data_IF_489836032719
#
_entry.id   IF_489836032719
#
_cell.length_a   1.000
_cell.length_b   1.000
_cell.length_c   1.000
_cell.angle_alpha   90.00
_cell.angle_beta   90.00
_cell.angle_gamma   90.00
#
_symmetry.space_group_name_H-M   'P 1'
#
loop_
_entity.id
_entity.type
_entity.pdbx_description
1 polymer ?
#
# COMPACT_ATOMS: atom_id res chain seq x y z
N UNK A 1 -37.62 -35.37 36.14
CA UNK A 1 -36.81 -34.24 35.40
C UNK A 1 -35.80 -33.99 34.77
N UNK A 2 -35.63 -33.73 33.74
CA UNK A 2 -34.59 -34.16 33.12
C UNK A 2 -33.89 -32.82 33.04
N UNK A 3 -32.69 -32.58 34.05
CA UNK A 3 -31.51 -31.55 33.36
C UNK A 3 -30.40 -31.81 32.46
N UNK A 4 -30.84 -30.47 31.70
CA UNK A 4 -30.02 -30.20 30.52
C UNK A 4 -29.19 -29.30 31.01
N UNK A 5 -27.52 -30.48 30.81
CA UNK A 5 -26.52 -29.88 30.98
C UNK A 5 -26.09 -28.96 29.70
N UNK A 6 -26.28 -27.48 29.71
CA UNK A 6 -25.97 -26.69 28.89
C UNK A 6 -24.42 -26.34 28.60
N UNK A 7 -24.02 -26.95 27.75
CA UNK A 7 -22.16 -27.26 27.50
C UNK A 7 -22.05 -26.04 26.72
N UNK A 8 -21.61 -25.13 27.60
CA UNK A 8 -21.23 -24.00 27.80
C UNK A 8 -19.78 -24.18 26.68
N UNK A 9 -20.03 -23.76 25.09
CA UNK A 9 -18.42 -23.49 24.31
C UNK A 9 -18.18 -22.62 24.89
N UNK A 10 -17.02 -22.43 25.59
CA UNK A 10 -16.18 -21.15 25.64
C UNK A 10 -15.40 -21.50 24.55
N UNK A 11 -15.61 -20.07 23.60
CA UNK A 11 -14.56 -19.79 22.51
C UNK A 11 -13.20 -19.39 23.18
N UNK A 12 -12.55 -20.48 23.04
CA UNK A 12 -10.96 -20.46 23.55
C UNK A 12 -10.41 -19.69 22.83
N UNK A 13 -9.91 -18.10 22.94
CA UNK A 13 -9.04 -17.28 21.83
C UNK A 13 -7.67 -18.16 22.00
N UNK A 14 -7.23 -18.61 20.47
CA UNK A 14 -5.76 -18.90 20.60
C UNK A 14 -4.91 -17.92 21.75
N UNK A 15 -4.05 -18.56 21.83
CA UNK A 15 -2.80 -17.52 22.26
C UNK A 15 -2.42 -16.65 21.04
N UNK A 16 -2.00 -15.29 21.36
CA UNK A 16 -1.70 -14.34 20.41
C UNK A 16 -0.44 -14.81 20.77
N UNK A 17 0.17 -15.36 18.80
CA UNK A 17 1.30 -15.29 18.54
C UNK A 17 1.74 -13.76 17.99
N UNK A 18 3.41 -13.35 18.09
CA UNK A 18 3.87 -12.39 18.07
C UNK A 18 3.60 -11.49 16.36
N UNK A 19 2.94 -12.90 15.77
CA UNK A 19 2.25 -12.32 14.25
C UNK A 19 1.33 -11.68 14.16
N UNK A 20 0.34 -12.12 15.28
CA UNK A 20 -0.82 -11.74 14.87
C UNK A 20 -1.16 -10.62 15.86
N UNK A 21 -2.67 -9.72 15.24
CA UNK A 21 -2.85 -8.24 15.70
C UNK A 21 -3.23 -8.24 16.94
N UNK A 22 -2.35 -7.39 17.67
CA UNK A 22 -3.52 -7.53 19.41
C UNK A 22 -4.89 -7.13 19.68
N UNK A 23 -5.20 -6.08 18.47
CA UNK A 23 -6.59 -5.78 18.55
C UNK A 23 -7.66 -6.97 17.89
N UNK A 24 -7.64 -7.51 17.25
CA UNK A 24 -8.26 -8.88 16.79
C UNK A 24 -7.31 -10.16 16.53
N UNK A 25 -7.21 -10.91 17.66
CA UNK A 25 -6.87 -12.01 17.43
C UNK A 25 -7.47 -12.95 16.86
N UNK A 26 -6.41 -14.13 16.07
CA UNK A 26 -6.85 -15.21 15.42
C UNK A 26 -8.19 -16.15 16.50
N UNK A 27 -9.26 -17.06 15.59
CA UNK A 27 -9.93 -18.34 16.23
C UNK A 27 -9.16 -19.34 16.35
N UNK A 28 -9.35 -20.26 17.20
CA UNK A 28 -8.64 -21.61 17.25
C UNK A 28 -8.67 -21.82 15.93
N UNK A 29 -7.87 -23.10 15.64
CA UNK A 29 -7.94 -23.72 14.15
C UNK A 29 -7.53 -22.80 13.03
N UNK A 30 -7.31 -21.65 13.21
CA UNK A 30 -6.73 -20.51 12.39
C UNK A 30 -4.94 -20.55 11.91
N UNK A 31 -4.93 -20.80 10.94
CA UNK A 31 -3.28 -20.39 10.51
C UNK A 31 -3.43 -18.86 9.67
N UNK A 32 -2.24 -18.42 9.89
CA UNK A 32 -1.37 -17.24 9.63
C UNK A 32 -0.94 -17.23 8.34
N UNK A 33 -1.43 -17.21 6.94
CA UNK A 33 -1.36 -17.54 5.62
C UNK A 33 -0.19 -16.33 5.10
N UNK A 34 -0.88 -15.19 5.62
CA UNK A 34 0.16 -13.91 5.06
C UNK A 34 0.08 -12.99 5.81
N UNK A 35 0.91 -11.57 5.78
CA UNK A 35 1.10 -10.54 6.60
C UNK A 35 1.55 -9.83 5.90
N UNK A 36 1.56 -8.06 5.75
CA UNK A 36 1.60 -7.43 5.26
C UNK A 36 1.20 -6.10 6.36
N UNK A 37 2.42 -5.27 6.68
CA UNK A 37 2.29 -4.13 7.59
C UNK A 37 3.05 -2.84 6.50
N UNK A 38 2.53 -2.14 6.56
CA UNK A 38 2.84 -0.58 6.45
C UNK A 38 2.75 0.15 7.30
N UNK A 39 3.76 1.24 7.64
CA UNK A 39 3.84 1.59 8.87
C UNK A 39 2.87 3.09 8.70
N UNK A 40 2.76 3.62 7.52
CA UNK A 40 1.96 4.61 7.08
C UNK A 40 1.63 4.81 5.73
N UNK A 41 0.16 4.77 5.34
CA UNK A 41 -0.36 4.87 4.21
C UNK A 41 -1.88 5.27 4.04
N UNK A 42 -2.45 5.24 2.81
CA UNK A 42 -3.67 5.80 2.63
C UNK A 42 -4.56 4.81 2.39
N UNK A 43 -5.66 4.10 2.66
CA UNK A 43 -6.71 3.45 2.73
C UNK A 43 -8.51 4.28 2.55
N UNK A 44 -8.76 4.00 1.84
CA UNK A 44 -10.63 3.80 0.79
C UNK A 44 -10.93 2.44 1.93
N UNK A 45 -11.26 2.51 3.10
CA UNK A 45 -11.62 1.63 4.12
C UNK A 45 -13.02 1.59 3.66
N UNK A 46 -13.68 0.11 3.24
CA UNK A 46 -15.18 -0.12 2.96
C UNK A 46 -15.88 0.03 4.37
N UNK A 47 -17.14 0.79 4.62
CA UNK A 47 -18.43 0.53 5.47
C UNK A 47 -19.95 0.43 4.42
N UNK A 48 -19.63 0.57 3.79
CA UNK A 48 -20.88 -0.02 2.79
C UNK A 48 -21.00 -1.60 1.77
N UNK A 49 -22.11 -1.08 1.07
CA UNK A 49 -22.05 -2.49 0.30
C UNK A 49 -21.45 -2.47 -0.64
N UNK A 50 -20.71 -3.54 -1.34
CA UNK A 50 -20.55 -3.49 -2.79
C UNK A 50 -21.74 -2.99 -3.88
N UNK A 51 -21.30 -2.52 -4.94
CA UNK A 51 -21.94 -2.02 -6.03
C UNK A 51 -21.02 -2.24 -7.69
N UNK A 52 -21.14 -3.06 -8.75
CA UNK A 52 -20.63 -3.09 -9.85
C UNK A 52 -19.17 -2.63 -9.34
N UNK A 53 -18.79 -3.69 -8.58
CA UNK A 53 -17.13 -3.03 -8.28
C UNK A 53 -16.75 -2.25 -7.36
N UNK A 54 -17.45 -1.34 -6.79
CA UNK A 54 -17.08 -0.37 -5.96
C UNK A 54 -17.80 -0.43 -4.90
N UNK A 55 -17.51 0.04 -3.40
CA UNK A 55 -17.93 0.29 -2.50
C UNK A 55 -18.73 1.72 -2.26
N UNK A 56 -20.09 1.38 -2.00
CA UNK A 56 -21.29 2.53 -1.90
C UNK A 56 -20.97 3.61 -0.78
N UNK A 57 -20.25 3.34 0.84
CA UNK A 57 -19.63 4.21 0.78
C UNK A 57 -17.90 3.47 1.50
N UNK A 58 -16.95 4.66 1.65
CA UNK A 58 -15.56 4.58 2.05
C UNK A 58 -15.51 5.27 3.03
N UNK A 59 -14.58 5.00 4.13
CA UNK A 59 -13.99 6.01 4.84
C UNK A 59 -12.61 6.11 4.28
N UNK A 60 -12.01 7.74 3.95
CA UNK A 60 -10.32 7.89 3.79
C UNK A 60 -9.61 7.64 4.95
N UNK A 61 -8.94 6.81 5.85
CA UNK A 61 -8.26 6.60 6.31
C UNK A 61 -6.48 6.84 6.36
N UNK A 62 -6.01 7.26 6.98
CA UNK A 62 -4.54 7.24 6.90
C UNK A 62 -3.79 6.73 8.42
N UNK A 63 -2.68 6.03 8.32
CA UNK A 63 -2.06 5.26 9.36
C UNK A 63 -0.94 4.10 9.38
N UNK A 64 -0.96 3.87 10.14
CA UNK A 64 0.06 2.10 9.85
C UNK A 64 -1.48 1.28 9.69
N UNK A 65 -1.18 0.48 9.18
CA UNK A 65 -2.06 -1.11 8.09
C UNK A 65 -1.18 -2.07 8.69
N UNK A 66 -1.86 -2.82 9.05
CA UNK A 66 -1.69 -4.30 9.19
C UNK A 66 -2.25 -4.87 8.18
N UNK A 67 -2.27 -5.78 7.50
CA UNK A 67 -3.71 -6.80 6.75
C UNK A 67 -2.94 -7.93 7.12
N UNK A 68 -3.68 -9.22 7.25
CA UNK A 68 -3.38 -10.30 7.80
C UNK A 68 -4.63 -11.10 7.05
N UNK A 69 -3.84 -12.48 7.01
CA UNK A 69 -4.60 -13.50 5.86
C UNK A 69 -4.63 -14.66 6.85
N UNK A 70 -5.43 -15.46 7.20
CA UNK A 70 -5.79 -16.45 7.84
C UNK A 70 -6.17 -17.37 6.69
N UNK A 71 -6.26 -18.52 6.95
CA UNK A 71 -6.86 -19.97 6.34
C UNK A 71 -7.86 -20.35 8.06
N UNK A 72 -9.08 -20.93 7.33
CA UNK A 72 -9.53 -21.86 8.63
C UNK A 72 -10.20 -23.42 8.04
N UNK A 73 -10.57 -24.32 8.58
CA UNK A 73 -10.94 -25.73 8.12
C UNK A 73 -12.13 -25.41 7.56
N UNK A 74 -12.23 -26.58 6.16
CA UNK A 74 -13.40 -25.85 5.49
C UNK A 74 -15.14 -26.40 6.00
N UNK A 75 -14.76 -27.41 7.48
CA UNK A 75 -15.69 -27.43 7.92
C UNK A 75 -16.03 -26.45 8.81
N UNK A 76 -15.73 -25.29 9.83
CA UNK A 76 -15.75 -24.36 10.29
C UNK A 76 -16.91 -23.28 9.40
N UNK A 77 -18.04 -22.93 9.87
CA UNK A 77 -19.27 -22.67 8.98
C UNK A 77 -18.60 -20.99 9.40
N UNK A 78 -18.66 -20.25 7.97
CA UNK A 78 -18.58 -18.78 7.88
C UNK A 78 -19.63 -18.02 8.76
N UNK A 79 -20.75 -18.79 9.10
CA UNK A 79 -22.09 -17.85 10.03
C UNK A 79 -21.13 -17.90 11.30
N UNK A 80 -20.79 -19.08 12.02
CA UNK A 80 -19.86 -18.99 13.26
C UNK A 80 -18.71 -18.13 13.66
N UNK A 81 -17.55 -18.42 12.15
CA UNK A 81 -16.57 -17.62 12.77
C UNK A 81 -17.42 -16.05 12.65
N UNK A 82 -18.00 -15.40 11.74
CA UNK A 82 -18.60 -13.78 11.78
C UNK A 82 -19.45 -13.67 13.64
N UNK A 83 -20.45 -14.78 13.88
CA UNK A 83 -20.94 -14.13 15.21
C UNK A 83 -19.91 -14.59 16.03
N UNK A 84 -19.01 -15.31 15.90
CA UNK A 84 -17.65 -15.19 17.21
C UNK A 84 -17.30 -14.10 17.11
N UNK A 85 -16.77 -13.40 15.70
CA UNK A 85 -15.99 -12.17 16.14
C UNK A 85 -17.04 -10.81 16.41
N UNK A 86 -17.85 -10.99 15.81
CA UNK A 86 -19.30 -9.98 16.44
C UNK A 86 -19.58 -10.08 17.79
N UNK A 87 -19.27 -10.81 18.31
CA UNK A 87 -19.37 -11.20 19.43
C UNK A 87 -18.25 -10.52 20.53
N UNK A 88 -17.51 -10.65 19.59
CA UNK A 88 -15.74 -10.16 20.20
C UNK A 88 -15.71 -9.04 20.32
N UNK A 89 -16.03 -8.40 18.87
CA UNK A 89 -15.87 -7.14 18.90
C UNK A 89 -16.81 -5.96 20.03
N UNK A 90 -17.90 -6.44 19.77
CA UNK A 90 -19.03 -5.88 21.07
C UNK A 90 -18.55 -5.94 22.06
N UNK A 91 -18.25 -6.99 22.62
CA UNK A 91 -17.59 -7.33 24.34
C UNK A 91 -16.56 -6.65 24.29
N UNK A 92 -15.71 -6.22 23.59
CA UNK A 92 -14.23 -5.32 23.56
C UNK A 92 -14.06 -3.86 23.74
N UNK A 93 -16.17 -3.58 23.11
CA UNK A 93 -16.36 -1.96 23.15
C UNK A 93 -16.33 -1.67 21.56
N UNK A 94 -16.00 -2.32 20.48
CA UNK A 94 -15.60 -1.63 19.12
C UNK A 94 -17.26 -0.98 19.03
N UNK A 95 -17.63 -0.13 18.30
CA UNK A 95 -18.32 -0.24 17.41
C UNK A 95 -18.12 -0.49 16.08
N UNK A 96 -19.65 -0.87 15.45
CA UNK A 96 -20.24 -1.76 14.39
C UNK A 96 -20.09 -0.62 13.47
N UNK A 97 -19.67 -0.11 12.58
CA UNK A 97 -19.75 0.53 11.75
C UNK A 97 -20.61 -0.02 10.04
N UNK A 98 -20.09 -0.96 9.74
CA UNK A 98 -20.56 -1.57 8.25
C UNK A 98 -20.56 -3.35 9.25
N UNK A 99 -21.98 -4.14 8.74
CA UNK A 99 -21.39 -5.30 8.66
C UNK A 99 -22.81 -6.25 7.40
N UNK A 100 -22.23 -6.94 6.76
CA UNK A 100 -23.09 -7.55 6.16
C UNK A 100 -22.79 -9.13 5.67
N UNK A 101 -24.00 -10.12 5.44
CA UNK A 101 -24.01 -11.64 5.36
C UNK A 101 -23.91 -11.96 3.87
N UNK A 102 -23.41 -12.20 3.31
CA UNK A 102 -23.88 -12.99 2.14
C UNK A 102 -24.31 -11.88 0.85
N UNK A 103 -25.79 -11.64 0.22
CA UNK A 103 -25.90 -10.92 -0.38
C UNK A 103 -26.26 -9.96 -0.05
N UNK A 104 -26.33 -9.47 1.34
CA UNK A 104 -26.43 -8.29 2.17
C UNK A 104 -25.43 -7.31 1.49
N UNK A 105 -24.00 -7.95 1.54
CA UNK A 105 -22.88 -7.37 1.40
C UNK A 105 -22.96 -6.90 -0.01
N UNK A 106 -24.16 -6.95 -0.91
CA UNK A 106 -24.15 -6.53 -2.34
C UNK A 106 -23.91 -7.43 -3.69
N UNK A 107 -23.34 -6.60 -4.65
CA UNK A 107 -23.19 -7.37 -6.08
C UNK A 107 -21.77 -6.95 -6.70
N UNK A 108 -21.26 -7.86 -6.93
CA UNK A 108 -19.08 -7.37 -7.24
C UNK A 108 -18.62 -8.72 -6.93
N UNK A 109 -17.23 -8.55 -7.17
CA UNK A 109 -15.98 -9.79 -7.11
C UNK A 109 -14.78 -9.07 -7.38
N UNK A 110 -14.13 -8.34 -6.13
CA UNK A 110 -12.72 -7.43 -6.53
C UNK A 110 -12.11 -7.87 -5.27
N UNK A 111 -10.89 -8.27 -5.87
CA UNK A 111 -9.52 -8.39 -4.87
C UNK A 111 -9.18 -6.82 -4.63
N UNK A 112 -9.09 -6.46 -3.63
CA UNK A 112 -9.26 -4.92 -2.74
C UNK A 112 -7.32 -4.79 -2.71
N UNK A 113 -6.46 -6.00 -2.60
CA UNK A 113 -5.22 -6.18 -2.22
C UNK A 113 -4.07 -6.04 -3.53
N UNK A 114 -4.49 -6.47 -4.65
CA UNK A 114 -3.85 -6.79 -5.75
C UNK A 114 -2.56 -5.70 -6.06
N UNK A 115 -2.77 -4.29 -5.89
CA UNK A 115 -2.19 -3.22 -5.81
C UNK A 115 -0.69 -2.91 -5.36
N UNK A 116 -1.10 -2.99 -4.43
CA UNK A 116 -0.33 -2.57 -2.95
C UNK A 116 -0.04 -4.07 -1.77
N UNK A 117 -0.76 -4.84 -1.83
CA UNK A 117 -0.84 -5.86 -0.85
C UNK A 117 -1.60 -5.32 0.14
N UNK A 118 -1.88 -4.51 0.67
CA UNK A 118 -2.77 -3.74 1.40
C UNK A 118 -4.44 -3.27 0.91
N UNK A 119 -5.51 -4.42 2.03
CA UNK A 119 -6.75 -4.06 1.43
C UNK A 119 -7.42 -5.30 2.58
N UNK A 120 -8.54 -4.97 2.11
CA UNK A 120 -9.72 -6.17 2.60
C UNK A 120 -9.54 -7.88 1.82
N UNK A 121 -8.74 -7.82 1.39
CA UNK A 121 -8.87 -9.10 0.54
C UNK A 121 -9.55 -9.64 -0.61
N UNK A 122 -10.05 -10.48 -0.95
CA UNK A 122 -10.92 -10.64 -2.02
C UNK A 122 -12.53 -10.78 -1.39
N UNK A 123 -13.21 -9.70 -2.03
CA UNK A 123 -14.58 -9.49 -1.62
C UNK A 123 -15.56 -9.48 -3.20
N UNK A 124 -16.32 -11.10 -2.44
CA UNK A 124 -17.13 -11.18 -3.97
C UNK A 124 -18.65 -11.74 -2.80
N UNK A 125 -19.43 -10.87 -2.65
CA UNK A 125 -20.44 -11.02 -1.95
C UNK A 125 -21.32 -12.49 -2.59
N UNK A 126 -21.51 -12.80 -3.98
CA UNK A 126 -21.70 -14.00 -4.85
C UNK A 126 -21.35 -15.40 -4.15
N UNK A 127 -19.97 -14.95 -3.16
CA UNK A 127 -19.88 -16.34 -2.56
C UNK A 127 -19.64 -15.86 -1.28
N UNK A 128 -20.34 -16.88 -0.61
CA UNK A 128 -20.28 -17.11 1.23
C UNK A 128 -19.38 -15.98 2.01
N UNK A 129 -19.84 -14.44 1.91
CA UNK A 129 -18.86 -13.81 2.22
C UNK A 129 -19.40 -12.69 3.14
N UNK A 130 -18.66 -13.04 4.22
CA UNK A 130 -19.46 -12.43 5.51
C UNK A 130 -18.18 -11.16 5.98
N UNK A 131 -18.57 -9.72 6.21
CA UNK A 131 -17.69 -8.76 6.49
C UNK A 131 -18.32 -7.96 7.89
N UNK A 132 -17.33 -7.27 8.27
CA UNK A 132 -17.38 -6.73 9.76
C UNK A 132 -16.49 -5.25 9.54
N UNK A 133 -17.09 -4.15 9.40
CA UNK A 133 -16.34 -2.93 9.92
C UNK A 133 -16.45 -1.99 10.79
N UNK A 134 -15.19 -2.21 11.63
CA UNK A 134 -15.79 -1.82 13.19
C UNK A 134 -14.72 -0.68 13.52
N UNK A 135 -14.93 -0.15 14.42
CA UNK A 135 -13.84 1.38 15.18
C UNK A 135 -13.87 0.96 16.40
N UNK A 136 -12.51 1.40 16.92
CA UNK A 136 -12.43 1.57 18.50
C UNK A 136 -11.48 3.15 18.50
N UNK A 137 -11.56 3.53 19.80
CA UNK A 137 -11.08 4.37 20.13
C UNK A 137 -10.38 4.19 22.15
N UNK A 138 -9.22 3.49 22.22
CA UNK A 138 -8.74 3.52 23.32
C UNK A 138 -7.48 4.21 23.65
N UNK A 139 -7.07 4.42 24.57
CA UNK A 139 -5.94 5.51 25.31
C UNK A 139 -5.65 6.69 24.17
N UNK A 140 -6.13 7.27 23.37
CA UNK A 140 -6.46 8.54 22.56
C UNK A 140 -5.84 8.18 20.97
N UNK A 141 -5.75 6.76 20.90
CA UNK A 141 -5.87 6.50 19.53
C UNK A 141 -6.61 5.69 19.12
N UNK A 142 -7.30 6.01 17.59
CA UNK A 142 -8.62 5.37 17.13
C UNK A 142 -7.63 4.40 16.09
N UNK A 143 -8.47 3.16 15.92
CA UNK A 143 -8.33 2.41 14.95
C UNK A 143 -9.66 1.33 14.27
N UNK A 144 -9.31 1.52 12.97
CA UNK A 144 -10.63 0.68 12.33
C UNK A 144 -10.17 -0.74 11.91
N UNK A 145 -11.24 -1.85 11.88
CA UNK A 145 -11.04 -2.79 11.54
C UNK A 145 -12.19 -3.45 10.47
N UNK A 146 -11.56 -4.18 9.41
CA UNK A 146 -12.22 -4.63 8.63
C UNK A 146 -11.99 -6.40 8.93
N UNK A 147 -13.03 -7.16 9.20
CA UNK A 147 -12.93 -8.62 8.90
C UNK A 147 -13.73 -9.11 8.25
N UNK A 148 -13.18 -9.59 7.10
CA UNK A 148 -13.67 -10.38 5.39
C UNK A 148 -13.56 -11.92 5.86
N UNK A 149 -14.58 -12.75 5.72
CA UNK A 149 -14.54 -13.69 6.26
C UNK A 149 -15.39 -14.61 4.53
N UNK A 150 -14.39 -15.50 3.49
CA UNK A 150 -14.20 -16.00 2.80
C UNK A 150 -15.01 -17.57 2.98
N UNK A 151 -16.20 -17.87 2.61
CA UNK A 151 -16.35 -19.33 2.05
C UNK A 151 -16.16 -19.57 0.99
N UNK A 152 -15.52 -19.06 0.20
CA UNK A 152 -14.81 -19.63 -1.43
C UNK A 152 -13.14 -20.20 -1.06
N UNK A 153 -12.36 -19.08 -0.52
CA UNK A 153 -11.40 -19.15 -0.30
C UNK A 153 -10.98 -20.02 1.11
N UNK A 154 -12.24 -20.42 1.62
CA UNK A 154 -11.73 -20.90 3.39
C UNK A 154 -10.51 -19.86 4.10
N UNK A 155 -11.18 -18.65 3.90
CA UNK A 155 -9.74 -17.47 4.31
C UNK A 155 -10.25 -16.25 4.64
N UNK A 156 -10.00 -15.58 6.33
CA UNK A 156 -10.18 -14.56 6.60
C UNK A 156 -9.07 -13.79 6.38
N UNK A 157 -9.66 -12.57 6.04
CA UNK A 157 -8.86 -11.27 5.95
C UNK A 157 -8.70 -10.33 7.30
N UNK A 158 -8.36 -10.13 8.31
CA UNK A 158 -8.01 -8.96 9.60
C UNK A 158 -7.29 -7.91 8.45
N UNK A 159 -7.73 -6.33 8.34
CA UNK A 159 -7.30 -5.27 8.04
C UNK A 159 -7.21 -4.44 9.21
N UNK A 160 -6.45 -3.72 9.71
CA UNK A 160 -6.23 -2.88 11.34
C UNK A 160 -5.89 -1.72 10.67
N UNK A 161 -6.02 -0.58 10.85
CA UNK A 161 -5.63 0.98 10.39
C UNK A 161 -5.63 1.30 11.70
N UNK A 162 -4.38 1.82 12.23
CA UNK A 162 -4.50 2.25 13.58
C UNK A 162 -4.02 3.77 13.20
N UNK A 163 -4.93 4.72 13.13
CA UNK A 163 -5.13 6.19 12.83
C UNK A 163 -4.39 6.92 13.69
N UNK A 164 -3.71 7.58 13.16
CA UNK A 164 -2.79 8.45 14.43
C UNK A 164 -3.62 9.69 14.08
N UNK A 165 -4.06 9.73 15.51
CA UNK A 165 -4.81 11.39 15.90
C UNK A 165 -3.71 12.41 15.07
N UNK A 166 -4.41 13.18 14.64
CA UNK A 166 -3.71 14.57 14.32
C UNK A 166 -2.85 15.57 15.22
N UNK A 167 -1.88 14.98 15.75
CA UNK A 167 -1.30 15.53 17.09
C UNK A 167 -0.09 16.40 16.17
N UNK A 168 -0.76 17.81 16.22
CA UNK A 168 0.00 18.86 15.09
C UNK A 168 0.68 19.47 16.83
N UNK A 169 0.63 18.22 17.81
CA UNK A 169 1.84 19.06 18.80
C UNK A 169 3.14 18.24 18.97
N UNK A 170 3.54 17.69 18.37
CA UNK A 170 4.75 17.70 17.81
C UNK A 170 5.97 18.26 17.12
N UNK A 171 5.57 19.75 16.58
CA UNK A 171 6.00 20.39 16.40
C UNK A 171 6.61 21.84 18.08
N UNK A 172 6.87 20.80 19.17
CA UNK A 172 7.51 21.49 20.18
C UNK A 172 8.54 22.26 19.11
N UNK A 173 8.30 23.91 18.83
CA UNK A 173 9.61 24.41 18.90
C UNK A 173 9.54 24.81 20.18
N UNK A 174 11.16 24.53 20.34
CA UNK A 174 12.48 25.08 21.24
C UNK A 174 12.70 23.52 22.76
N UNK A 175 13.03 22.90 22.30
CA UNK A 175 14.31 22.19 22.96
C UNK A 175 15.19 21.40 22.73
N UNK A 176 16.37 21.73 21.58
CA UNK A 176 17.29 21.28 20.89
C UNK A 176 18.40 21.02 22.56
N UNK A 177 18.70 20.20 22.66
CA UNK A 177 20.00 20.00 24.09
C UNK A 177 20.46 18.62 23.91
N UNK A 178 21.44 18.43 23.11
CA UNK A 178 21.82 17.31 22.39
C UNK A 178 23.16 17.01 23.20
N UNK A 179 22.82 15.55 23.63
CA UNK A 179 24.34 14.91 24.57
C UNK A 179 23.80 14.44 24.73
N UNK A 180 24.13 12.57 24.57
CA UNK A 180 25.12 11.82 24.01
C UNK A 180 24.21 11.14 23.19
N UNK A 181 23.64 11.25 22.01
CA UNK A 181 23.36 10.58 21.00
C UNK A 181 23.97 10.97 19.58
N UNK A 182 24.78 11.40 19.52
CA UNK A 182 25.66 11.79 18.31
C UNK A 182 26.83 10.49 17.99
N UNK A 183 26.72 9.76 17.88
CA UNK A 183 27.76 8.68 17.56
C UNK A 183 27.32 7.41 16.16
N UNK A 184 26.03 7.52 15.88
CA UNK A 184 25.91 6.89 14.51
C UNK A 184 24.46 7.52 13.54
N UNK A 185 24.25 7.49 12.44
CA UNK A 185 23.41 7.99 11.57
C UNK A 185 23.40 9.79 11.49
N UNK A 186 24.52 10.27 10.68
CA UNK A 186 24.86 11.44 9.74
C UNK A 186 25.36 10.47 8.59
N UNK A 187 24.09 10.45 7.82
CA UNK A 187 23.97 10.56 6.40
C UNK A 187 22.70 11.29 6.14
N UNK A 188 23.03 12.31 5.07
CA UNK A 188 22.17 13.17 4.45
C UNK A 188 21.41 12.50 2.53
N UNK A 189 20.54 12.80 2.53
CA UNK A 189 19.85 12.87 2.00
C UNK A 189 20.45 12.38 0.29
N UNK A 190 20.11 11.32 -0.72
CA UNK A 190 20.43 11.60 -2.28
C UNK A 190 19.94 12.37 -2.64
N UNK A 191 20.93 13.11 -3.70
CA UNK A 191 20.08 14.16 -4.59
C UNK A 191 19.88 13.71 -6.02
N UNK A 192 18.61 14.12 -6.79
CA UNK A 192 17.99 13.69 -7.91
C UNK A 192 18.29 14.82 -8.91
N UNK A 193 18.91 14.77 -9.85
CA UNK A 193 18.90 16.20 -10.83
C UNK A 193 18.75 15.46 -12.45
N UNK A 194 17.65 14.88 -12.91
CA UNK A 194 17.09 14.68 -14.07
C UNK A 194 17.28 16.21 -14.81
N UNK A 195 18.52 15.89 -15.90
CA UNK A 195 18.20 17.34 -16.69
C UNK A 195 18.05 16.84 -18.12
N UNK A 196 17.24 17.08 -18.74
CA UNK A 196 16.42 16.83 -20.48
C UNK A 196 17.36 17.07 -21.44
N UNK A 197 17.85 16.01 -22.24
CA UNK A 197 17.74 16.04 -23.94
C UNK A 197 16.82 16.82 -24.28
N UNK A 198 16.89 17.74 -25.22
CA UNK A 198 15.71 18.33 -25.84
C UNK A 198 14.93 17.39 -26.83
N UNK A 199 13.86 17.60 -26.42
CA UNK A 199 12.86 17.38 -28.11
C UNK A 199 11.76 18.99 -27.72
N UNK A 200 11.38 19.28 -28.72
CA UNK A 200 10.72 20.45 -28.73
C UNK A 200 9.69 20.94 -28.27
N UNK A 201 8.99 20.22 -27.67
CA UNK A 201 7.33 20.45 -26.68
C UNK A 201 8.10 21.10 -25.27
N UNK A 202 7.17 21.54 -24.51
CA UNK A 202 7.58 21.63 -23.26
C UNK A 202 7.35 20.88 -22.17
N UNK A 203 8.12 19.68 -22.23
CA UNK A 203 7.48 18.24 -21.32
C UNK A 203 8.06 18.75 -20.28
N UNK A 204 6.86 18.73 -19.12
CA UNK A 204 7.14 18.71 -17.69
C UNK A 204 8.17 17.32 -17.11
N UNK A 205 9.48 17.87 -16.92
CA UNK A 205 10.56 16.89 -16.23
C UNK A 205 10.58 16.39 -14.99
N UNK A 206 9.38 17.20 -14.44
CA UNK A 206 9.14 16.97 -13.00
C UNK A 206 8.53 15.30 -12.99
N UNK A 207 8.08 14.72 -14.09
CA UNK A 207 7.28 13.44 -13.97
C UNK A 207 8.32 12.10 -13.73
N UNK A 208 9.44 12.20 -14.04
CA UNK A 208 10.33 11.09 -14.13
C UNK A 208 11.45 11.63 -13.00
N UNK A 209 11.65 12.82 -12.80
CA UNK A 209 11.75 13.03 -11.41
C UNK A 209 11.58 12.58 -10.19
N UNK A 210 10.10 12.77 -10.50
CA UNK A 210 8.96 12.20 -9.40
C UNK A 210 8.97 10.75 -9.08
N UNK A 211 9.07 9.65 -10.54
CA UNK A 211 9.43 8.33 -10.46
C UNK A 211 11.21 7.87 -9.61
N UNK A 212 11.95 8.71 -9.52
CA UNK A 212 12.88 8.40 -9.18
C UNK A 212 12.88 8.27 -8.10
N UNK A 213 12.38 9.84 -7.59
CA UNK A 213 12.44 9.96 -5.77
C UNK A 213 11.26 8.85 -5.27
N UNK A 214 10.42 8.90 -6.05
CA UNK A 214 9.88 7.68 -5.41
C UNK A 214 10.25 6.16 -5.00
N UNK A 215 10.97 5.68 -6.38
CA UNK A 215 11.57 4.33 -6.47
C UNK A 215 12.73 4.73 -4.78
N UNK A 216 13.33 5.29 -5.11
CA UNK A 216 14.29 5.74 -3.60
C UNK A 216 14.08 5.62 -2.33
N UNK A 217 13.16 6.49 -2.05
CA UNK A 217 12.30 6.54 -1.14
C UNK A 217 11.34 4.91 -0.27
N UNK A 218 11.01 4.31 -1.68
CA UNK A 218 10.42 3.15 -1.30
C UNK A 218 11.43 2.12 -1.32
N UNK A 219 12.91 2.48 -1.27
CA UNK A 219 13.94 1.75 -0.89
C UNK A 219 14.46 1.87 0.77
N UNK A 220 14.05 2.94 1.09
CA UNK A 220 14.41 3.47 2.31
C UNK A 220 15.51 4.78 1.65
N UNK A 221 16.38 5.30 0.85
CA UNK A 221 17.07 5.81 0.59
C UNK A 221 16.50 7.75 0.39
N UNK A 222 16.69 8.47 1.42
CA UNK A 222 15.97 9.71 1.32
C UNK A 222 16.38 10.36 -0.11
N UNK A 223 15.39 10.53 -0.74
CA UNK A 223 15.99 11.20 -2.23
C UNK A 223 15.14 12.91 -2.58
N UNK A 224 15.75 13.30 -2.85
CA UNK A 224 15.52 15.23 -3.07
C UNK A 224 15.51 15.23 -4.56
N UNK A 225 14.94 16.12 -5.09
CA UNK A 225 15.13 16.58 -6.65
C UNK A 225 16.15 17.98 -6.21
N UNK A 226 17.33 18.10 -6.95
CA UNK A 226 18.03 19.74 -6.57
C UNK A 226 19.29 19.77 -7.50
N UNK A 227 20.08 20.53 -7.11
CA UNK A 227 21.33 20.22 -7.71
C UNK A 227 22.05 19.29 -6.46
N UNK A 228 23.31 18.78 -7.01
CA UNK A 228 24.00 17.92 -6.10
C UNK A 228 25.16 19.31 -5.22
N UNK A 229 25.09 19.03 -3.83
CA UNK A 229 25.87 19.94 -3.07
C UNK A 229 26.85 18.53 -2.83
N UNK A 230 27.97 19.09 -2.22
CA UNK A 230 29.71 18.54 -1.71
C UNK A 230 29.15 17.36 -0.91
N UNK A 231 27.49 17.16 0.10
CA UNK A 231 27.92 16.27 1.27
C UNK A 231 26.75 14.77 0.54
N UNK A 232 26.28 15.50 -1.11
CA UNK A 232 25.95 14.39 -1.65
C UNK A 232 26.35 13.12 -2.00
N UNK A 233 25.89 11.69 -1.58
CA UNK A 233 26.57 10.02 -1.58
C UNK A 233 26.09 9.87 -3.13
N UNK A 234 25.11 9.34 -3.33
CA UNK A 234 24.45 9.10 -4.59
C UNK A 234 23.96 10.21 -5.49
N UNK A 235 23.97 10.43 -6.49
CA UNK A 235 23.87 11.37 -8.09
C UNK A 235 22.66 10.51 -8.91
N UNK A 236 21.68 10.98 -9.18
CA UNK A 236 20.53 10.12 -10.35
C UNK A 236 20.73 11.33 -11.59
N UNK A 237 21.39 10.61 -12.54
CA UNK A 237 20.77 11.63 -13.88
C UNK A 237 19.66 10.93 -14.43
N UNK A 238 19.48 11.62 -15.47
CA UNK A 238 18.06 10.92 -16.15
C UNK A 238 17.93 11.99 -17.46
N UNK A 239 17.88 11.26 -18.71
CA UNK A 239 17.81 11.85 -20.19
C UNK A 239 15.89 11.22 -20.45
N UNK A 240 15.29 11.80 -21.09
CA UNK A 240 14.19 11.78 -21.19
C UNK A 240 13.34 12.12 -23.13
N UNK A 241 13.24 11.42 -23.59
CA UNK A 241 12.96 11.34 -25.12
C UNK A 241 11.54 10.98 -25.28
N UNK A 242 10.64 11.59 -26.19
CA UNK A 242 9.71 11.14 -26.69
C UNK A 242 9.31 11.43 -27.90
N UNK A 243 8.66 10.44 -28.64
CA UNK A 243 8.77 10.96 -30.04
C UNK A 243 7.39 9.86 -30.79
N UNK A 244 6.65 10.32 -31.63
CA UNK A 244 5.58 10.16 -32.33
C UNK A 244 5.58 8.83 -32.70
N UNK A 245 4.66 8.11 -32.28
CA UNK A 245 4.52 6.59 -33.05
C UNK A 245 3.67 6.94 -34.30
N UNK A 246 3.96 6.11 -35.77
CA UNK A 246 2.82 6.04 -36.73
C UNK A 246 2.16 4.74 -36.37
N UNK A 247 0.63 5.11 -36.46
CA UNK A 247 -0.55 3.73 -36.00
C UNK A 247 -0.90 3.97 -37.52
N UNK A 248 -1.77 2.68 -37.62
CA UNK A 248 -2.59 1.83 -38.70
C UNK A 248 -3.33 2.89 -39.07
N UNK A 249 -4.29 3.06 -37.78
CA UNK A 249 -6.08 3.57 -37.53
C UNK A 249 -5.82 5.51 -37.52
N UNK A 250 -5.92 6.44 -38.21
CA UNK A 250 -5.87 8.19 -38.16
C UNK A 250 -6.27 8.30 -37.50
N UNK A 251 -7.81 7.69 -36.42
CA UNK A 251 -8.33 8.31 -34.82
C UNK A 251 -7.52 8.04 -33.58
N UNK A 252 -6.17 7.12 -33.43
CA UNK A 252 -5.23 6.71 -32.57
C UNK A 252 -4.12 7.83 -33.13
N UNK A 253 -3.74 8.67 -32.39
CA UNK A 253 -2.71 9.09 -31.99
C UNK A 253 -1.33 8.14 -30.85
N UNK A 254 -0.26 8.15 -31.14
CA UNK A 254 0.34 7.41 -30.19
C UNK A 254 1.83 8.17 -30.11
N UNK A 255 2.30 8.05 -28.70
CA UNK A 255 3.90 8.57 -28.34
C UNK A 255 4.87 7.48 -27.40
N UNK A 256 5.52 7.72 -27.85
CA UNK A 256 6.55 6.44 -27.38
C UNK A 256 7.33 7.63 -26.37
N UNK A 257 7.72 7.26 -24.89
CA UNK A 257 8.53 8.27 -24.19
C UNK A 257 9.47 6.96 -23.73
N UNK A 258 10.47 7.54 -23.78
CA UNK A 258 12.34 6.73 -23.67
C UNK A 258 12.73 7.35 -22.62
N UNK A 259 13.41 6.78 -21.61
CA UNK A 259 13.81 7.39 -20.08
C UNK A 259 15.64 6.60 -20.02
N UNK A 260 16.54 7.15 -20.05
CA UNK A 260 17.87 6.65 -19.70
C UNK A 260 17.84 7.26 -18.12
N UNK A 261 18.01 6.42 -17.31
CA UNK A 261 18.47 6.64 -15.90
C UNK A 261 19.81 6.12 -15.57
N UNK A 262 20.71 6.98 -14.80
CA UNK A 262 22.19 6.47 -14.38
C UNK A 262 22.23 6.75 -13.15
N UNK A 263 22.84 6.04 -12.00
CA UNK A 263 23.13 6.46 -10.87
C UNK A 263 24.45 6.52 -10.39
N UNK A 264 25.23 7.29 -9.55
CA UNK A 264 26.24 7.44 -9.51
C UNK A 264 26.97 7.75 -8.54
N UNK A 265 27.96 7.27 -7.90
CA UNK A 265 28.79 7.83 -6.57
C UNK A 265 28.96 9.46 -6.62
N UNK A 266 28.20 10.28 -5.84
CA UNK A 266 28.73 11.48 -6.35
C UNK A 266 30.13 11.98 -6.12
N UNK A 267 30.86 11.07 -5.16
CA UNK A 267 32.22 11.43 -5.02
C UNK A 267 33.22 10.89 -5.84
N UNK A 268 32.67 10.08 -6.30
CA UNK A 268 33.64 9.20 -7.36
C UNK A 268 33.35 9.35 -8.87
N UNK A 269 32.17 9.69 -9.08
CA UNK A 269 31.77 9.75 -10.06
C UNK A 269 30.91 8.22 -10.68
N UNK A 270 31.34 7.21 -10.12
CA UNK A 270 31.48 5.38 -11.11
C UNK A 270 29.68 5.46 -10.86
N UNK A 271 29.79 5.22 -12.27
CA UNK A 271 28.17 4.77 -11.91
C UNK A 271 27.91 3.43 -12.14
N UNK A 272 27.21 3.05 -10.80
CA UNK A 272 26.97 1.75 -10.24
C UNK A 272 25.37 1.17 -10.57
N UNK A 273 25.03 1.98 -11.49
CA UNK A 273 23.15 1.40 -12.01
C UNK A 273 23.16 2.37 -13.49
N UNK A 274 22.51 1.44 -14.22
CA UNK A 274 22.19 2.53 -15.34
C UNK A 274 21.36 1.46 -16.08
N UNK A 275 20.27 2.16 -16.69
CA UNK A 275 19.07 1.30 -17.23
C UNK A 275 17.90 2.43 -18.13
N UNK A 276 17.57 1.62 -19.21
CA UNK A 276 16.71 2.22 -20.35
C UNK A 276 15.22 1.81 -19.74
N UNK A 277 14.20 2.67 -19.69
CA UNK A 277 12.70 2.64 -20.04
C UNK A 277 11.71 3.25 -20.94
N UNK A 278 11.67 1.90 -21.69
CA UNK A 278 10.34 2.49 -22.90
C UNK A 278 9.08 2.72 -22.68
N UNK A 279 7.75 3.36 -23.15
CA UNK A 279 6.74 3.02 -22.60
C UNK A 279 5.71 3.81 -23.93
N UNK A 280 4.53 3.31 -24.40
CA UNK A 280 4.03 3.57 -25.61
C UNK A 280 2.28 4.17 -24.86
N UNK A 281 2.13 5.00 -25.62
CA UNK A 281 0.44 5.80 -24.39
C UNK A 281 -0.01 5.98 -26.20
N UNK A 282 -1.52 5.97 -25.66
CA UNK A 282 -2.01 5.99 -27.13
C UNK A 282 -3.48 6.33 -26.59
N UNK A 283 -4.06 7.55 -27.78
CA UNK A 283 -4.77 8.29 -27.18
C UNK A 283 -5.57 8.72 -28.57
N UNK A 284 -7.14 9.74 -28.62
CA UNK A 284 -7.57 10.33 -29.55
C UNK A 284 -6.62 11.60 -30.06
N UNK A 285 -5.88 11.87 -29.28
CA UNK A 285 -5.14 13.20 -29.54
C UNK A 285 -3.10 13.17 -29.35
N UNK A 286 -1.92 13.59 -29.57
CA UNK A 286 -0.93 13.47 -29.37
C UNK A 286 -0.49 13.96 -28.19
N UNK A 287 -1.34 15.43 -27.48
CA UNK A 287 -0.83 15.32 -26.14
C UNK A 287 -1.35 14.61 -25.05
N UNK A 288 -2.59 14.02 -25.38
CA UNK A 288 -3.01 13.19 -24.01
C UNK A 288 -1.92 11.61 -24.23
N UNK A 289 -1.56 10.88 -25.49
CA UNK A 289 -1.01 9.96 -25.40
C UNK A 289 0.57 10.30 -24.97
N UNK A 290 0.99 11.77 -25.37
CA UNK A 290 2.65 11.60 -24.01
C UNK A 290 1.94 12.05 -23.21
N UNK A 291 0.79 12.46 -22.50
CA UNK A 291 0.57 12.31 -21.14
C UNK A 291 0.26 11.46 -20.66
N UNK A 292 -0.22 10.23 -21.23
CA UNK A 292 -0.50 8.82 -20.92
C UNK A 292 1.23 7.80 -20.99
N UNK A 293 1.78 8.12 -21.79
CA UNK A 293 3.39 8.13 -22.17
C UNK A 293 4.52 7.51 -20.78
N UNK A 294 4.29 9.46 -20.26
CA UNK A 294 5.18 9.64 -19.38
C UNK A 294 4.55 9.28 -18.09
N UNK A 295 2.98 9.56 -17.45
CA UNK A 295 2.53 8.76 -16.43
C UNK A 295 2.84 7.40 -16.27
N UNK A 296 2.94 6.08 -17.18
CA UNK A 296 3.31 5.20 -17.22
C UNK A 296 5.06 4.86 -17.11
N UNK A 297 5.75 5.83 -17.73
CA UNK A 297 6.95 5.75 -17.86
C UNK A 297 7.54 5.58 -16.27
N UNK A 298 6.98 6.54 -15.75
CA UNK A 298 7.17 7.35 -13.95
C UNK A 298 7.15 6.11 -13.11
N UNK A 299 6.08 5.25 -13.44
CA UNK A 299 5.80 3.81 -12.69
C UNK A 299 7.13 3.18 -13.07
N UNK A 300 7.34 2.92 -14.43
CA UNK A 300 8.50 1.60 -14.69
C UNK A 300 9.87 2.23 -14.39
N UNK A 301 9.80 3.50 -13.92
CA UNK A 301 11.41 3.97 -14.18
C UNK A 301 11.17 3.95 -11.97
N UNK A 302 10.31 3.87 -11.67
CA UNK A 302 10.62 4.10 -9.67
C UNK A 302 10.96 2.27 -9.75
N UNK A 303 10.04 1.51 -10.27
CA UNK A 303 9.83 0.29 -10.08
C UNK A 303 12.27 -0.62 -10.18
N UNK A 304 12.14 -0.08 -11.83
CA UNK A 304 13.53 -0.24 -12.27
C UNK A 304 14.31 0.38 -11.42
N UNK A 305 14.21 1.66 -10.67
CA UNK A 305 15.44 2.39 -9.61
C UNK A 305 15.38 1.57 -8.40
N UNK A 306 14.24 1.01 -7.97
CA UNK A 306 14.16 0.41 -6.77
C UNK A 306 14.82 -1.64 -6.64
N UNK A 307 14.69 -1.61 -8.11
CA UNK A 307 15.08 -3.30 -8.30
C UNK A 307 16.36 -3.16 -8.53
N UNK A 308 17.16 -2.05 -9.27
CA UNK A 308 18.78 -2.40 -9.70
C UNK A 308 19.48 -1.67 -8.44
N UNK A 309 18.89 -1.03 -7.37
CA UNK A 309 18.92 -0.42 -6.11
C UNK A 309 19.54 -1.64 -5.27
N UNK A 310 18.19 -2.34 -5.29
CA UNK A 310 18.08 -3.66 -4.12
C UNK A 310 19.56 -4.76 -4.71
N UNK A 311 19.96 -4.92 -6.09
CA UNK A 311 20.35 -5.77 -6.62
C UNK A 311 21.93 -5.35 -6.41
N UNK A 312 22.04 -4.29 -5.92
CA UNK A 312 23.53 -3.28 -6.33
C UNK A 312 23.81 -4.07 -4.79
N UNK A 313 23.03 -3.65 -3.57
CA UNK A 313 23.31 -3.80 -2.50
C UNK A 313 23.63 -5.04 -2.15
N UNK A 314 22.58 -5.81 -2.52
CA UNK A 314 22.59 -7.41 -2.46
C UNK A 314 23.84 -7.93 -2.59
N UNK A 315 24.53 -7.28 -3.82
CA UNK A 315 25.71 -7.91 -4.79
C UNK A 315 27.16 -7.51 -4.06
N UNK A 316 26.77 -6.84 -2.95
CA UNK A 316 28.16 -6.26 -2.29
C UNK A 316 29.01 -6.52 -0.82
#
# INVERSE_FOLDING_TARGET
MRTFLTLAVLALAAPLSAQDHPLVPPQAGMELKDRDIVQFEEMKFPVGKMWEQKFTKELDLEGKISSLKYSYDKELSTLQLFRNYQSYLSKEGFEVLFSCSKEECGSGDRNTGDSNHIGIGHFAPRYDTRYIAAKISKGGGEAHVAINISGYYHSIWVTVVESKGMNSANLKAGAMDAAPARAAAQSEPAVVSVTPARSGAKIPTNQIETGVIQGLNSFGLQARGGTAGAATDILVEGKLDVNPVEGTDPRWKFARAYATISCKDAKTGRVFLQFDVAEKGSAGDYNTAVRRSLANLSKKVAEAVKNGITEYFENQ
#
